data_IF_432481447831
#
_entry.id   IF_432481447831
#
_cell.length_a   1.000
_cell.length_b   1.000
_cell.length_c   1.000
_cell.angle_alpha   90.00
_cell.angle_beta   90.00
_cell.angle_gamma   90.00
#
_symmetry.space_group_name_H-M   'P 1'
#
loop_
_entity.id
_entity.type
_entity.pdbx_description
1 polymer ?
#
# COMPACT_ATOMS: atom_id res chain seq x y z
N UNK A 1 9.17 18.41 15.30
CA UNK A 1 8.12 18.43 14.35
C UNK A 1 7.29 18.26 14.62
N UNK A 2 6.22 19.03 13.77
CA UNK A 2 5.07 18.34 13.98
C UNK A 2 4.95 16.71 13.15
N UNK A 3 3.50 16.69 14.24
CA UNK A 3 3.15 14.96 13.41
C UNK A 3 2.00 15.30 13.04
N UNK A 4 1.39 14.31 11.66
CA UNK A 4 1.00 13.85 10.95
C UNK A 4 0.29 12.67 10.82
N UNK A 5 -0.92 13.06 10.88
CA UNK A 5 -2.00 11.66 11.08
C UNK A 5 -2.79 11.50 9.23
N UNK A 6 -2.37 10.12 8.43
CA UNK A 6 -2.93 10.03 7.09
C UNK A 6 -4.41 8.92 7.03
N UNK A 7 -4.64 9.39 6.09
CA UNK A 7 -5.99 9.13 5.64
C UNK A 7 -5.50 8.55 3.98
N UNK A 8 -5.75 6.87 3.93
CA UNK A 8 -6.24 6.49 2.62
C UNK A 8 -7.49 5.79 2.17
N UNK A 9 -7.84 6.22 0.85
CA UNK A 9 -9.56 5.60 0.60
C UNK A 9 -9.07 4.56 -0.89
N UNK A 10 -9.21 3.80 -0.67
CA UNK A 10 -8.63 2.22 -1.33
C UNK A 10 -7.61 2.00 -1.17
N UNK A 11 -7.49 0.78 -1.46
CA UNK A 11 -6.02 -0.02 -1.06
C UNK A 11 -6.05 -1.18 -2.20
N UNK A 12 -6.23 -0.42 -3.73
CA UNK A 12 -6.16 -0.80 -4.85
C UNK A 12 -4.62 -0.67 -5.07
N UNK A 13 -4.43 -0.60 -6.30
CA UNK A 13 -2.81 -0.46 -7.17
C UNK A 13 -2.07 0.42 -6.77
N UNK A 14 -2.34 1.60 -6.70
CA UNK A 14 -1.73 3.35 -6.39
C UNK A 14 -1.74 3.23 -4.29
N UNK A 15 -3.08 2.55 -3.90
CA UNK A 15 -3.24 2.85 -2.52
C UNK A 15 -2.26 2.01 -1.72
N UNK A 16 -1.66 0.72 -2.30
CA UNK A 16 -0.94 -0.56 -1.16
C UNK A 16 -0.89 -1.55 -1.94
N UNK A 17 -1.11 -2.06 -3.41
CA UNK A 17 -0.75 -3.02 -3.55
C UNK A 17 0.52 -3.09 -4.45
N UNK A 18 0.90 -2.04 -4.79
CA UNK A 18 1.89 -1.84 -6.00
C UNK A 18 3.20 -2.42 -5.60
N UNK A 19 3.15 -2.36 -4.57
CA UNK A 19 4.63 -2.89 -3.66
C UNK A 19 4.43 -4.22 -3.20
N UNK A 20 3.48 -4.98 -3.56
CA UNK A 20 2.71 -6.22 -2.75
C UNK A 20 3.26 -7.31 -4.18
N UNK A 21 4.11 -7.15 -4.85
CA UNK A 21 4.05 -8.16 -5.70
C UNK A 21 2.80 -8.36 -6.89
N UNK A 22 1.94 -7.70 -6.62
CA UNK A 22 0.35 -7.50 -6.62
C UNK A 22 0.47 -7.64 -8.94
N UNK A 23 -0.58 -8.47 -9.11
CA UNK A 23 -0.63 -8.77 -10.80
C UNK A 23 -2.26 -8.74 -10.34
N UNK A 24 -2.43 -7.91 -11.86
CA UNK A 24 -3.99 -7.19 -12.40
C UNK A 24 -4.89 -8.40 -12.64
N UNK A 25 -5.79 -9.24 -11.74
CA UNK A 25 -5.95 -10.60 -12.46
C UNK A 25 -7.42 -9.53 -12.35
N UNK A 26 -8.49 -10.67 -13.78
CA UNK A 26 -9.55 -10.04 -13.80
C UNK A 26 -10.00 -8.85 -13.72
N UNK A 27 -11.36 -8.67 -14.01
CA UNK A 27 -12.18 -7.14 -13.85
C UNK A 27 -12.89 -7.26 -12.65
N UNK A 28 -13.07 -6.14 -12.21
CA UNK A 28 -14.60 -6.18 -11.00
C UNK A 28 -15.62 -5.19 -11.55
N UNK A 29 -16.23 -4.91 -10.98
CA UNK A 29 -17.48 -3.63 -11.02
C UNK A 29 -17.26 -2.90 -9.65
N UNK A 30 -17.78 -1.75 -9.46
CA UNK A 30 -17.88 -0.71 -8.47
C UNK A 30 -19.11 -1.24 -7.20
N UNK A 31 -19.48 -2.22 -6.97
CA UNK A 31 -20.29 -3.23 -6.40
C UNK A 31 -19.62 -4.36 -5.59
N UNK A 32 -18.56 -4.54 -6.38
CA UNK A 32 -17.98 -6.21 -6.02
C UNK A 32 -17.41 -6.21 -4.62
N UNK A 33 -17.92 -6.61 -3.60
CA UNK A 33 -17.48 -6.43 -2.46
C UNK A 33 -15.65 -6.96 -2.16
N UNK A 34 -15.67 -7.99 -2.80
CA UNK A 34 -14.62 -8.64 -3.06
C UNK A 34 -13.87 -8.63 -4.11
N UNK A 35 -12.64 -7.60 -4.67
CA UNK A 35 -12.51 -7.67 -6.01
C UNK A 35 -11.10 -8.62 -6.26
N UNK A 36 -11.10 -9.59 -7.24
CA UNK A 36 -9.92 -9.88 -7.66
C UNK A 36 -8.39 -9.21 -7.10
N UNK A 37 -7.71 -10.05 -6.53
CA UNK A 37 -6.67 -9.82 -6.11
C UNK A 37 -5.66 -10.97 -6.19
N UNK A 38 -4.32 -10.65 -6.67
CA UNK A 38 -3.45 -11.83 -6.76
C UNK A 38 -3.42 -12.29 -5.13
N UNK A 39 -2.20 -13.01 -5.11
CA UNK A 39 -1.47 -13.64 -4.29
C UNK A 39 -0.61 -12.56 -3.88
N UNK A 40 -0.15 -12.07 -2.32
CA UNK A 40 0.22 -10.74 -2.12
C UNK A 40 1.40 -11.45 -1.23
N UNK A 41 2.59 -10.47 -1.98
CA UNK A 41 4.03 -10.50 -1.00
C UNK A 41 3.75 -9.44 0.19
N UNK A 42 3.35 -10.23 1.11
CA UNK A 42 3.19 -8.77 2.20
C UNK A 42 4.23 -8.39 2.91
N UNK A 43 5.27 -9.74 2.99
CA UNK A 43 6.32 -8.90 3.51
C UNK A 43 7.40 -7.84 2.87
N UNK A 44 6.96 -7.84 1.34
CA UNK A 44 7.97 -7.87 0.77
C UNK A 44 8.37 -6.08 1.29
N UNK A 45 10.09 -6.41 1.08
CA UNK A 45 10.52 -4.86 2.31
C UNK A 45 10.68 -4.11 0.36
N UNK A 46 10.68 -2.56 0.84
CA UNK A 46 10.20 -1.43 -0.07
C UNK A 46 11.75 -0.34 0.82
N UNK A 47 12.99 0.05 0.27
CA UNK A 47 13.60 0.54 0.52
C UNK A 47 13.22 2.43 -0.45
N UNK A 48 12.13 2.64 0.24
CA UNK A 48 11.36 4.04 0.03
C UNK A 48 12.65 5.32 0.25
N UNK A 49 12.91 5.54 1.37
CA UNK A 49 13.91 6.52 2.10
C UNK A 49 15.56 6.28 1.34
N UNK A 50 16.03 5.70 0.39
CA UNK A 50 16.93 5.15 -0.14
C UNK A 50 17.33 5.56 -1.65
N UNK A 51 16.55 7.09 -1.56
CA UNK A 51 16.70 7.82 -2.86
C UNK A 51 18.27 8.60 -3.21
N UNK A 52 19.10 7.41 -3.41
CA UNK A 52 19.98 7.43 -4.54
C UNK A 52 20.56 6.25 -4.68
N UNK A 53 20.58 4.79 -5.08
CA UNK A 53 20.94 3.90 -5.46
C UNK A 53 21.88 3.76 -7.20
N UNK A 54 22.45 3.36 -7.37
CA UNK A 54 22.83 3.11 -8.68
C UNK A 54 21.83 2.35 -9.63
N UNK A 55 21.63 1.81 -8.71
CA UNK A 55 20.15 1.29 -10.00
C UNK A 55 18.40 1.75 -10.12
N UNK A 56 19.04 3.31 -9.85
CA UNK A 56 17.74 4.07 -10.45
C UNK A 56 16.53 4.22 -9.45
N UNK A 57 15.27 5.48 -9.69
CA UNK A 57 14.41 5.41 -9.05
C UNK A 57 13.84 4.36 -8.34
N UNK A 58 13.43 4.74 -6.71
CA UNK A 58 12.37 3.98 -6.26
C UNK A 58 11.13 3.83 -6.91
N UNK A 59 11.12 2.65 -7.74
CA UNK A 59 9.91 2.30 -8.44
C UNK A 59 9.10 1.89 -8.09
N UNK A 60 8.01 2.25 -7.71
CA UNK A 60 6.79 2.00 -7.29
C UNK A 60 6.53 1.95 -6.00
N UNK A 61 6.89 3.16 -5.00
CA UNK A 61 6.06 3.15 -4.07
C UNK A 61 4.31 3.28 -4.49
N UNK A 62 3.93 2.54 -2.67
CA UNK A 62 2.55 2.84 -2.96
C UNK A 62 1.95 3.77 -2.06
N UNK A 63 1.12 4.71 -2.04
CA UNK A 63 0.66 5.49 -0.79
C UNK A 63 0.73 4.97 0.53
N UNK A 64 0.63 3.55 0.93
CA UNK A 64 -0.03 3.55 2.32
C UNK A 64 1.79 3.29 2.68
N UNK A 65 2.69 2.58 1.33
CA UNK A 65 3.93 2.30 2.00
C UNK A 65 5.02 3.93 2.38
N UNK A 66 4.26 4.81 1.42
CA UNK A 66 5.23 6.42 1.61
C UNK A 66 4.77 6.97 2.47
N UNK A 67 3.72 6.88 3.36
CA UNK A 67 2.62 7.36 4.70
C UNK A 67 3.60 6.76 6.03
N UNK A 68 3.96 5.52 5.72
CA UNK A 68 4.59 4.33 6.66
C UNK A 68 5.70 4.50 6.98
N UNK A 69 6.71 5.17 5.97
CA UNK A 69 7.96 5.07 6.03
C UNK A 69 8.12 6.33 6.03
N UNK A 70 7.34 7.36 6.83
CA UNK A 70 8.03 8.80 7.36
C UNK A 70 7.48 9.13 8.19
N UNK A 71 9.02 9.68 9.02
CA UNK A 71 8.94 10.07 10.81
C UNK A 71 7.93 10.83 10.68
N UNK A 72 7.71 12.15 10.25
CA UNK A 72 6.45 13.42 10.16
C UNK A 72 4.86 12.40 10.59
N UNK A 73 4.94 11.56 10.03
CA UNK A 73 3.66 10.61 10.23
C UNK A 73 3.48 9.63 11.63
N UNK A 74 2.39 9.64 12.38
CA UNK A 74 2.58 8.83 13.68
C UNK A 74 1.28 8.01 13.39
N UNK A 75 0.14 7.91 12.20
CA UNK A 75 -0.58 7.16 12.03
C UNK A 75 -1.17 7.21 10.52
N UNK A 76 -0.91 5.97 9.69
CA UNK A 76 -1.53 5.93 8.83
C UNK A 76 -2.77 4.83 8.89
N UNK A 77 -4.40 5.87 8.85
CA UNK A 77 -5.11 4.72 8.82
C UNK A 77 -5.82 4.57 7.16
N UNK A 78 -6.57 3.56 7.03
CA UNK A 78 -6.79 3.18 5.60
C UNK A 78 -8.28 2.92 5.56
N UNK A 79 -9.04 2.84 4.54
CA UNK A 79 -10.18 2.90 4.42
C UNK A 79 -10.64 1.97 3.21
N UNK A 80 -10.99 0.56 2.87
CA UNK A 80 -11.26 -0.28 2.18
C UNK A 80 -12.64 -1.20 2.51
N UNK A 81 -12.97 -1.53 1.01
CA UNK A 81 -14.31 -2.27 1.61
C UNK A 81 -13.86 -3.05 1.15
N UNK A 82 -12.80 -4.30 0.58
CA UNK A 82 -12.39 -5.35 0.27
C UNK A 82 -11.57 -5.97 1.44
N UNK A 83 -12.33 -7.12 2.32
CA UNK A 83 -11.61 -7.24 3.37
C UNK A 83 -10.55 -8.00 3.31
N UNK A 84 -10.25 -8.56 1.52
CA UNK A 84 -8.80 -8.96 1.71
C UNK A 84 -7.85 -8.30 1.96
N UNK A 85 -7.85 -7.08 1.42
CA UNK A 85 -6.93 -6.23 1.33
C UNK A 85 -6.55 -4.99 2.56
N UNK A 86 -7.96 -5.25 3.30
CA UNK A 86 -8.05 -4.59 4.12
C UNK A 86 -7.20 -5.07 5.20
N UNK A 87 -7.37 -6.60 5.52
CA UNK A 87 -6.39 -7.76 6.31
C UNK A 87 -4.79 -7.55 5.80
N UNK A 88 -4.42 -7.84 4.62
CA UNK A 88 -3.46 -7.24 4.35
C UNK A 88 -2.76 -6.11 4.91
N UNK A 89 -3.42 -5.36 4.67
CA UNK A 89 -3.49 -3.58 4.95
C UNK A 89 -2.53 -3.73 6.54
N UNK A 90 -3.52 -4.10 7.61
CA UNK A 90 -3.32 -4.65 9.08
C UNK A 90 -2.80 -5.47 8.92
N UNK A 91 -2.03 -6.52 8.59
CA UNK A 91 -0.91 -7.32 9.14
C UNK A 91 0.60 -6.69 8.18
N UNK A 92 0.33 -5.93 7.28
CA UNK A 92 1.19 -4.88 6.71
C UNK A 92 1.78 -3.98 7.53
N UNK A 93 1.15 -3.40 8.18
CA UNK A 93 1.22 -1.35 8.54
C UNK A 93 0.92 -1.52 10.45
N UNK A 94 0.04 -2.37 10.42
CA UNK A 94 -0.92 -1.80 11.60
C UNK A 94 -0.25 -2.83 13.19
#
# INVERSE_FOLDING_TARGET
MKKYRAGIIGLGTMGMLLNMEHRRIGFWKPEDAIRPTSELNIHHKTYLHEIVTDKGASSFASYADALQDRPEFELAAAAERDPTRRNAFIERYG
#
